data_IF_037158556631
#
_entry.id   IF_037158556631
#
_cell.length_a   1.000
_cell.length_b   1.000
_cell.length_c   1.000
_cell.angle_alpha   90.00
_cell.angle_beta   90.00
_cell.angle_gamma   90.00
#
_symmetry.space_group_name_H-M   'P 1'
#
loop_
_entity.id
_entity.type
_entity.pdbx_description
1 polymer ?
#
# COMPACT_ATOMS: atom_id res chain seq x y z
N UNK A 1 -20.07 -15.15 -9.65
CA UNK A 1 -19.10 -14.54 -10.23
C UNK A 1 -18.30 -15.30 -10.33
N UNK A 2 -17.24 -13.90 -11.30
CA UNK A 2 -15.52 -14.74 -11.78
C UNK A 2 -14.66 -14.32 -10.82
N UNK A 3 -13.49 -15.51 -10.29
CA UNK A 3 -12.73 -14.29 -9.32
C UNK A 3 -11.56 -13.71 -10.23
N UNK A 4 -10.55 -13.08 -9.94
CA UNK A 4 -9.35 -12.43 -10.63
C UNK A 4 -8.65 -13.59 -10.66
N UNK A 5 -8.40 -13.55 -12.16
CA UNK A 5 -6.90 -14.47 -12.45
C UNK A 5 -5.77 -13.52 -13.32
N UNK A 6 -4.71 -13.49 -13.45
CA UNK A 6 -3.53 -12.86 -14.14
C UNK A 6 -3.77 -12.11 -14.65
N UNK A 7 -4.82 -12.91 -16.35
CA UNK A 7 -5.51 -12.03 -17.51
C UNK A 7 -6.23 -11.27 -16.78
N UNK A 8 -6.94 -11.18 -16.39
CA UNK A 8 -7.73 -9.94 -15.32
C UNK A 8 -7.18 -9.17 -14.71
N UNK A 9 -6.16 -9.42 -13.90
CA UNK A 9 -4.91 -8.45 -13.22
C UNK A 9 -4.60 -7.61 -14.32
N UNK A 10 -3.79 -7.85 -15.69
CA UNK A 10 -3.90 -7.70 -16.48
C UNK A 10 -4.62 -6.36 -17.13
N UNK A 11 -5.91 -7.00 -17.32
CA UNK A 11 -6.70 -6.01 -18.13
C UNK A 11 -7.26 -4.91 -17.61
N UNK A 12 -7.22 -5.21 -16.05
CA UNK A 12 -7.85 -3.94 -15.02
C UNK A 12 -6.30 -2.90 -15.03
N UNK A 13 -5.30 -3.04 -15.16
CA UNK A 13 -4.19 -2.27 -15.41
C UNK A 13 -3.95 -1.63 -16.84
N UNK A 14 -4.63 -2.42 -17.56
CA UNK A 14 -4.24 -1.72 -18.76
C UNK A 14 -5.53 -1.24 -18.99
N UNK A 15 -6.39 -1.24 -18.96
CA UNK A 15 -7.95 -0.56 -19.19
C UNK A 15 -7.64 0.74 -18.14
N UNK A 16 -6.94 0.92 -17.11
CA UNK A 16 -7.09 1.69 -15.89
C UNK A 16 -5.64 2.75 -16.38
N UNK A 17 -4.82 2.11 -16.94
CA UNK A 17 -3.77 3.05 -17.42
C UNK A 17 -3.93 3.75 -18.42
N UNK A 18 -5.16 3.26 -19.56
CA UNK A 18 -5.13 3.99 -20.84
C UNK A 18 -6.22 4.69 -20.79
N UNK A 19 -7.21 4.58 -19.45
CA UNK A 19 -8.35 5.19 -19.02
C UNK A 19 -7.98 6.81 -18.39
N UNK A 20 -6.62 7.04 -17.76
CA UNK A 20 -6.01 7.68 -17.11
C UNK A 20 -4.60 8.14 -17.16
N UNK A 21 -4.68 9.43 -16.77
CA UNK A 21 -3.27 9.84 -17.13
C UNK A 21 -1.89 9.54 -16.64
N UNK A 22 -2.59 8.98 -15.16
CA UNK A 22 -1.24 8.56 -14.16
C UNK A 22 -1.43 6.69 -14.30
N UNK A 23 -0.26 6.45 -14.89
CA UNK A 23 0.63 5.63 -15.11
C UNK A 23 0.97 4.09 -14.47
N UNK A 24 1.16 4.53 -13.05
CA UNK A 24 1.09 4.14 -12.00
C UNK A 24 -0.07 3.73 -11.58
N UNK A 25 -0.76 2.30 -11.30
CA UNK A 25 -2.76 2.33 -11.44
C UNK A 25 -2.19 1.25 -9.71
N UNK A 26 -2.88 2.13 -8.84
CA UNK A 26 -3.13 1.43 -7.55
C UNK A 26 -3.89 0.44 -6.84
N UNK A 27 -3.86 -0.79 -5.79
CA UNK A 27 -4.57 -1.82 -5.44
C UNK A 27 -5.98 -1.03 -5.30
N UNK A 28 -6.04 0.32 -5.01
CA UNK A 28 -7.31 -0.01 -4.58
C UNK A 28 -8.36 0.75 -5.73
N UNK A 29 -7.45 1.28 -6.82
CA UNK A 29 -8.34 1.33 -7.88
C UNK A 29 -8.34 -0.16 -9.14
N UNK A 30 -7.38 -0.76 -8.79
CA UNK A 30 -8.09 -2.20 -9.17
C UNK A 30 -9.33 -2.76 -8.59
N UNK A 31 -9.21 -2.76 -7.15
CA UNK A 31 -10.31 -3.30 -6.70
C UNK A 31 -11.68 -2.84 -6.89
N UNK A 32 -11.47 -1.18 -7.08
CA UNK A 32 -12.83 -0.29 -7.48
C UNK A 32 -13.32 -1.38 -8.79
N UNK A 33 -12.21 -1.74 -9.95
CA UNK A 33 -12.35 -1.80 -11.20
C UNK A 33 -13.24 -3.61 -11.03
N UNK A 34 -12.26 -4.20 -9.91
CA UNK A 34 -12.71 -5.75 -10.27
C UNK A 34 -14.82 -5.33 -9.47
N UNK A 35 -15.22 -4.52 -8.37
CA UNK A 35 -16.42 -4.56 -7.99
C UNK A 35 -17.10 -3.60 -9.51
N UNK A 36 -16.60 -3.00 -10.45
CA UNK A 36 -17.82 -2.16 -11.28
C UNK A 36 -17.97 -3.23 -12.63
N UNK A 37 -16.47 -4.55 -12.66
CA UNK A 37 -16.49 -5.52 -13.55
C UNK A 37 -17.57 -7.16 -13.16
N UNK A 38 -17.76 -6.88 -11.73
CA UNK A 38 -18.08 -8.15 -11.32
C UNK A 38 -17.53 -9.09 -10.68
N UNK A 39 -16.14 -8.80 -10.42
CA UNK A 39 -15.06 -9.78 -10.72
C UNK A 39 -14.57 -9.89 -8.88
N UNK A 40 -14.76 -10.79 -8.65
CA UNK A 40 -14.40 -10.95 -7.73
C UNK A 40 -12.57 -11.32 -7.08
N UNK A 41 -12.17 -10.00 -6.39
CA UNK A 41 -10.94 -9.99 -5.86
C UNK A 41 -10.72 -10.57 -4.39
N UNK A 42 -11.51 -11.26 -3.36
CA UNK A 42 -11.39 -11.29 -2.09
C UNK A 42 -10.93 -12.97 -2.56
N UNK A 43 -11.86 -13.59 -3.70
CA UNK A 43 -11.60 -15.30 -3.13
C UNK A 43 -12.32 -15.83 -2.17
N UNK A 44 -12.22 -17.50 -1.81
CA UNK A 44 -12.62 -18.02 -0.80
C UNK A 44 -11.49 -18.04 0.23
N UNK A 45 -11.16 -16.83 0.80
CA UNK A 45 -9.69 -17.13 1.60
C UNK A 45 -9.56 -15.56 2.58
N UNK A 46 -8.58 -15.55 3.29
CA UNK A 46 -8.35 -13.57 3.97
C UNK A 46 -8.27 -12.52 2.87
N UNK A 47 -8.40 -11.87 3.03
CA UNK A 47 -8.63 -10.32 2.38
C UNK A 47 -7.56 -9.98 1.01
N UNK A 48 -8.34 -10.12 -0.18
CA UNK A 48 -8.06 -10.19 -1.37
C UNK A 48 -6.61 -11.20 -1.52
N UNK A 49 -6.92 -12.44 -1.15
CA UNK A 49 -6.37 -13.60 -1.10
C UNK A 49 -6.14 -14.14 -2.83
N UNK A 50 -7.28 -13.96 -3.47
CA UNK A 50 -7.45 -14.37 -5.25
C UNK A 50 -6.34 -13.27 -5.54
N UNK A 51 -6.74 -11.96 -5.35
CA UNK A 51 -5.65 -10.57 -5.45
C UNK A 51 -4.29 -11.09 -5.70
N UNK A 52 -4.21 -11.61 -4.41
CA UNK A 52 -2.51 -12.14 -4.34
C UNK A 52 -2.12 -13.13 -5.24
N UNK A 53 -3.04 -14.11 -5.05
CA UNK A 53 -2.30 -15.15 -6.14
C UNK A 53 -2.60 -15.09 -7.91
N UNK A 54 -3.18 -14.55 -8.45
CA UNK A 54 -3.35 -13.61 -9.42
C UNK A 54 -1.65 -12.86 -9.68
N UNK A 55 -1.71 -11.86 -8.85
CA UNK A 55 -0.34 -10.80 -8.66
C UNK A 55 1.02 -12.10 -8.79
N UNK A 56 0.55 -13.32 -7.78
CA UNK A 56 2.18 -14.17 -7.97
C UNK A 56 2.11 -15.13 -9.05
N UNK A 57 0.90 -15.30 -10.00
CA UNK A 57 0.89 -16.25 -11.10
C UNK A 57 1.22 -15.28 -12.23
N UNK A 58 0.81 -14.04 -12.28
CA UNK A 58 0.78 -13.06 -13.38
C UNK A 58 2.47 -12.93 -13.81
N UNK A 59 3.54 -12.13 -12.13
CA UNK A 59 4.86 -12.47 -11.91
C UNK A 59 5.61 -13.86 -12.52
N UNK A 60 4.49 -15.07 -12.80
CA UNK A 60 5.55 -16.12 -13.28
C UNK A 60 5.40 -16.42 -15.04
N UNK A 61 4.27 -15.81 -15.35
CA UNK A 61 3.74 -15.77 -16.84
C UNK A 61 4.99 -14.75 -17.40
N UNK A 62 4.13 -14.76 -19.13
CA UNK A 62 4.77 -13.76 -20.07
C UNK A 62 4.33 -12.57 -20.02
N UNK A 63 3.38 -12.18 -19.62
CA UNK A 63 2.47 -10.74 -19.52
C UNK A 63 3.31 -10.29 -18.52
N UNK A 64 3.91 -9.77 -18.02
CA UNK A 64 4.97 -9.23 -17.20
C UNK A 64 4.36 -7.71 -16.21
N UNK A 65 3.79 -7.50 -15.63
CA UNK A 65 3.13 -6.09 -14.94
C UNK A 65 5.03 -5.58 -13.98
N UNK A 66 4.93 -4.46 -14.11
CA UNK A 66 6.03 -3.88 -13.21
C UNK A 66 4.95 -3.63 -11.97
N UNK A 67 5.65 -4.34 -10.82
CA UNK A 67 5.03 -4.16 -9.17
C UNK A 67 5.71 -2.83 -8.49
N UNK A 68 5.02 -1.94 -7.49
CA UNK A 68 5.51 -0.78 -6.67
C UNK A 68 4.72 -1.12 -5.75
N UNK A 69 5.83 -0.84 -4.42
CA UNK A 69 5.15 -1.07 -3.19
C UNK A 69 6.15 0.17 -2.13
N UNK A 70 5.16 0.57 -1.16
CA UNK A 70 5.27 1.72 -0.08
C UNK A 70 6.87 1.28 0.75
N UNK A 71 6.57 -0.22 0.90
CA UNK A 71 7.09 -0.71 1.94
C UNK A 71 6.76 -1.75 2.40
N UNK A 72 8.22 -2.70 3.20
CA UNK A 72 7.76 -4.20 3.14
C UNK A 72 6.33 -5.01 3.87
N UNK A 73 6.28 -3.76 4.74
CA UNK A 73 5.13 -4.78 5.94
C UNK A 73 3.77 -4.85 4.74
N UNK A 74 2.92 -5.90 5.45
CA UNK A 74 1.54 -6.30 4.64
C UNK A 74 0.94 -5.57 4.30
N UNK A 75 0.60 -3.88 5.12
CA UNK A 75 -0.50 -2.87 4.99
C UNK A 75 -0.04 -2.05 3.87
N UNK A 76 1.86 -2.21 3.48
CA UNK A 76 1.97 -1.24 2.74
C UNK A 76 0.83 -1.43 1.16
N UNK A 77 0.88 0.09 0.53
CA UNK A 77 0.73 -0.05 -0.54
C UNK A 77 1.22 -0.27 -1.78
N UNK A 78 0.12 -0.67 -2.56
CA UNK A 78 1.04 -1.77 -4.03
C UNK A 78 0.29 -0.57 -4.79
N UNK A 79 1.22 -0.74 -6.12
CA UNK A 79 0.43 -0.54 -7.05
C UNK A 79 1.21 -1.17 -8.39
N UNK A 80 0.83 -1.24 -9.55
CA UNK A 80 1.11 -1.97 -10.99
C UNK A 80 1.38 -1.09 -11.72
N UNK A 81 2.23 -1.18 -12.90
CA UNK A 81 2.29 -0.32 -14.52
C UNK A 81 2.69 -1.77 -15.80
N UNK A 82 2.20 -1.03 -16.73
CA UNK A 82 2.60 -1.73 -18.39
C UNK A 82 4.24 -1.10 -18.18
N UNK A 83 5.18 -2.59 -18.59
CA UNK A 83 6.31 -1.93 -18.61
C UNK A 83 6.53 -1.26 -20.13
N UNK A 84 5.57 -0.75 -21.13
CA UNK A 84 5.76 0.45 -22.05
C UNK A 84 5.78 1.56 -20.97
N UNK A 85 4.96 1.62 -20.18
CA UNK A 85 5.10 2.62 -19.12
C UNK A 85 6.35 3.11 -17.87
N UNK A 86 7.23 2.15 -18.32
CA UNK A 86 8.00 1.82 -16.60
C UNK A 86 8.17 3.49 -16.48
N UNK A 87 8.82 3.92 -17.09
CA UNK A 87 9.95 5.62 -17.00
C UNK A 87 8.65 6.19 -16.23
N UNK A 88 7.15 6.42 -16.46
CA UNK A 88 6.61 7.42 -16.07
C UNK A 88 5.88 6.98 -14.43
N UNK A 89 5.89 5.40 -14.26
CA UNK A 89 5.51 4.59 -13.86
C UNK A 89 6.55 4.71 -12.28
N UNK A 90 8.11 4.62 -12.97
CA UNK A 90 8.81 5.19 -11.79
C UNK A 90 8.98 6.23 -11.12
N UNK A 91 8.77 7.34 -12.43
CA UNK A 91 8.93 8.80 -11.43
C UNK A 91 7.73 8.65 -10.63
N UNK A 92 6.55 8.29 -11.07
CA UNK A 92 5.41 8.06 -10.14
C UNK A 92 5.54 7.91 -8.45
N UNK A 93 6.39 6.96 -9.11
CA UNK A 93 6.41 5.74 -7.79
C UNK A 93 7.63 6.31 -6.81
N UNK A 94 8.16 6.83 -7.82
CA UNK A 94 9.49 8.07 -7.08
C UNK A 94 8.91 9.43 -5.98
N UNK A 95 8.13 9.88 -6.31
CA UNK A 95 7.24 10.84 -5.61
C UNK A 95 6.59 10.15 -4.47
N UNK A 96 5.64 8.94 -4.67
CA UNK A 96 5.02 8.39 -4.05
C UNK A 96 6.00 7.96 -2.54
N UNK A 97 7.29 8.02 -3.08
CA UNK A 97 8.31 6.91 -1.97
C UNK A 97 7.99 5.62 -2.08
N UNK A 98 7.69 5.45 -3.27
CA UNK A 98 7.28 3.27 -3.47
C UNK A 98 8.89 3.04 -4.09
N UNK A 99 8.76 2.29 -3.99
CA UNK A 99 9.60 1.37 -5.10
C UNK A 99 9.40 -0.04 -5.35
N UNK A 100 10.30 0.03 -6.89
CA UNK A 100 9.93 -1.31 -7.42
C UNK A 100 10.38 -2.65 -6.81
N UNK A 101 9.49 -3.68 -7.28
CA UNK A 101 9.54 -5.01 -6.98
C UNK A 101 10.06 -6.07 -7.94
N UNK A 102 11.18 -6.39 -7.94
CA UNK A 102 11.30 -7.38 -9.56
C UNK A 102 11.21 -8.92 -8.39
N UNK A 103 10.65 -9.99 -9.52
CA UNK A 103 10.38 -11.46 -9.50
C UNK A 103 11.82 -12.11 -10.04
N UNK A 104 12.58 -12.63 -9.23
CA UNK A 104 13.50 -13.60 -9.36
C UNK A 104 13.31 -14.77 -9.85
N UNK A 105 11.83 -15.00 -9.69
CA UNK A 105 11.30 -16.53 -9.80
C UNK A 105 11.35 -17.28 -8.79
N UNK A 106 11.43 -17.12 -7.69
CA UNK A 106 11.66 -17.31 -6.32
C UNK A 106 10.59 -16.26 -5.91
N UNK A 107 11.06 -15.14 -5.61
CA UNK A 107 10.54 -14.77 -4.68
C UNK A 107 10.69 -12.90 -5.13
N UNK A 108 9.66 -12.21 -4.26
CA UNK A 108 10.18 -10.96 -4.94
C UNK A 108 11.26 -9.76 -3.98
N UNK A 109 12.07 -9.39 -4.82
CA UNK A 109 13.56 -8.44 -4.66
C UNK A 109 13.01 -6.92 -5.08
N UNK A 110 13.80 -6.35 -3.80
CA UNK A 110 13.91 -4.39 -3.93
C UNK A 110 14.71 -4.34 -5.40
N UNK A 111 14.23 -3.38 -6.11
CA UNK A 111 14.69 -2.81 -6.65
C UNK A 111 16.24 -1.68 -6.11
N UNK A 112 17.34 -2.23 -6.27
CA UNK A 112 18.14 -1.37 -5.22
C UNK A 112 18.36 -2.48 -3.82
N UNK A 113 17.94 -3.28 -3.65
CA UNK A 113 18.43 -4.16 -2.89
C UNK A 113 17.72 -3.66 -1.02
N UNK A 114 16.97 -2.82 -1.22
CA UNK A 114 16.27 -2.72 -0.03
C UNK A 114 15.24 -2.07 -0.06
N UNK A 115 14.14 -2.38 0.80
CA UNK A 115 12.52 -1.94 1.22
C UNK A 115 12.84 -0.21 1.12
N UNK A 116 11.93 0.60 0.59
CA UNK A 116 11.78 1.75 0.93
C UNK A 116 11.57 2.14 2.51
N UNK A 117 12.19 3.23 3.20
CA UNK A 117 12.03 3.59 4.65
C UNK A 117 10.83 4.20 4.63
N UNK A 118 9.65 3.55 5.64
CA UNK A 118 8.50 3.67 5.95
C UNK A 118 8.81 4.94 6.59
N UNK A 119 8.76 6.23 6.37
CA UNK A 119 8.27 7.41 7.48
C UNK A 119 7.24 6.86 8.38
N UNK A 120 7.35 6.29 9.23
CA UNK A 120 6.12 6.73 10.23
C UNK A 120 6.30 8.33 10.63
N UNK A 121 5.16 8.63 10.50
CA UNK A 121 4.45 9.77 10.35
C UNK A 121 4.52 9.66 12.45
N UNK A 122 5.82 10.96 12.96
CA UNK A 122 5.67 10.76 14.51
C UNK A 122 3.92 10.69 14.67
N UNK A 123 4.10 9.63 15.76
CA UNK A 123 2.46 9.85 16.70
C UNK A 123 2.35 11.37 16.98
N UNK A 124 1.31 11.37 16.52
CA UNK A 124 0.91 13.04 17.08
C UNK A 124 1.53 12.96 18.45
N UNK A 125 2.15 13.90 19.34
CA UNK A 125 2.58 14.95 20.42
C UNK A 125 0.97 14.34 20.87
N UNK A 126 0.74 13.41 22.13
CA UNK A 126 -0.07 13.29 22.98
C UNK A 126 0.50 14.79 24.17
N UNK A 127 -0.23 16.14 23.43
CA UNK A 127 0.31 17.15 24.80
C UNK A 127 -0.73 16.59 25.96
N UNK A 128 -0.50 15.92 26.76
CA UNK A 128 -0.84 15.58 27.88
C UNK A 128 -0.12 16.29 29.39
N UNK A 129 -1.23 17.17 29.76
CA UNK A 129 -0.64 18.11 30.79
C UNK A 129 -1.11 19.45 30.77
N UNK A 130 -2.65 19.87 30.46
CA UNK A 130 -3.06 20.96 31.02
C UNK A 130 -4.42 20.81 31.52
N UNK A 131 -4.49 20.74 32.73
CA UNK A 131 -5.55 20.43 33.56
C UNK A 131 -5.20 21.28 34.77
N UNK A 132 -5.79 22.41 34.99
CA UNK A 132 -5.86 23.08 36.14
C UNK A 132 -5.28 22.66 37.54
N UNK A 133 -4.85 23.42 38.11
CA UNK A 133 -4.53 23.35 39.51
C UNK A 133 -6.25 23.48 40.22
N UNK A 134 -6.79 22.86 40.53
CA UNK A 134 -7.99 22.64 41.06
C UNK A 134 -7.25 22.76 43.19
N UNK A 135 -8.01 23.03 43.92
CA UNK A 135 -8.25 23.70 45.10
C UNK A 135 -8.46 22.18 46.04
N UNK A 136 -7.26 21.79 46.91
CA UNK A 136 -7.97 22.05 48.71
C UNK A 136 -7.57 21.44 49.54
N UNK A 137 -6.48 22.67 50.91
CA UNK A 137 -6.86 22.31 52.23
C UNK A 137 -5.88 20.79 52.70
N UNK A 138 -4.58 21.27 53.33
CA UNK A 138 -4.45 21.69 55.18
C UNK A 138 -3.72 21.22 55.49
N UNK A 139 -3.55 22.02 56.60
CA UNK A 139 -2.93 22.13 57.72
C UNK A 139 -1.29 22.31 58.03
N UNK A 140 -1.00 24.02 58.94
CA UNK A 140 0.37 23.89 59.34
C UNK A 140 -0.22 24.81 60.35
N UNK A 141 -0.57 24.87 61.63
CA UNK A 141 -0.87 25.54 62.76
C UNK A 141 0.50 26.71 63.00
N UNK A 142 0.27 27.72 63.60
CA UNK A 142 1.83 28.37 63.95
C UNK A 142 2.27 27.97 65.59
N UNK A 143 3.51 27.54 65.67
CA UNK A 143 4.36 27.40 66.87
C UNK A 143 4.51 29.32 67.59
N UNK A 144 4.67 28.68 69.26
CA UNK A 144 4.16 29.44 69.91
C UNK A 144 5.38 30.71 70.10
N UNK A 145 5.61 31.91 70.16
CA UNK A 145 6.22 33.17 70.42
C UNK A 145 5.74 34.26 70.62
#
# INVERSE_FOLDING_TARGET
MRVITPGLLVAAVTELSLSRSAKLVRLKDVVAWCEWKGVDCQGDGSRQQALWDADREEARGESRLLKFKSGECKQSRVGWALRPHADRAREAAALLGWREQLWDGEKWEWLGGSPPVVTRRPPPRHERGGSEPGTDDSAQGPPPG
#
